data_IF_367722060461
#
_entry.id   IF_367722060461
#
_cell.length_a   1.000
_cell.length_b   1.000
_cell.length_c   1.000
_cell.angle_alpha   90.00
_cell.angle_beta   90.00
_cell.angle_gamma   90.00
#
_symmetry.space_group_name_H-M   'P 1'
#
loop_
_entity.id
_entity.type
_entity.pdbx_description
1 polymer ?
#
# COMPACT_ATOMS: atom_id res chain seq x y z
N UNK A 1 -41.92 47.85 -47.74
CA UNK A 1 -40.93 48.05 -46.37
C UNK A 1 -40.51 46.26 -45.84
N UNK A 2 -39.67 45.84 -45.99
CA UNK A 2 -38.89 44.29 -45.83
C UNK A 2 -38.53 44.33 -44.16
N UNK A 3 -39.49 43.60 -43.40
CA UNK A 3 -39.19 43.15 -42.13
C UNK A 3 -37.46 42.36 -42.24
N UNK A 4 -36.95 42.94 -41.98
CA UNK A 4 -35.38 42.21 -40.95
C UNK A 4 -36.04 40.93 -40.07
N UNK A 5 -35.52 40.08 -40.33
CA UNK A 5 -35.89 39.14 -39.36
C UNK A 5 -34.40 38.34 -38.44
N UNK A 6 -34.16 39.22 -37.34
CA UNK A 6 -33.02 39.03 -36.88
C UNK A 6 -32.99 37.32 -35.90
N UNK A 7 -32.32 36.40 -36.45
CA UNK A 7 -32.34 34.85 -35.88
C UNK A 7 -31.06 35.26 -34.52
N UNK A 8 -31.68 35.49 -33.20
CA UNK A 8 -30.77 35.19 -32.50
C UNK A 8 -30.51 33.61 -32.04
N UNK A 9 -29.05 33.40 -32.37
CA UNK A 9 -28.27 31.89 -31.71
C UNK A 9 -28.40 32.29 -30.59
N UNK A 10 -28.98 31.60 -29.42
CA UNK A 10 -28.67 31.44 -27.72
C UNK A 10 -27.72 29.53 -28.18
N UNK A 11 -26.48 30.08 -27.96
CA UNK A 11 -25.75 29.50 -27.33
C UNK A 11 -25.39 28.92 -25.70
N UNK A 12 -26.70 27.67 -25.80
CA UNK A 12 -26.25 27.27 -24.18
C UNK A 12 -25.36 26.18 -24.05
N UNK A 13 -24.43 26.78 -23.54
CA UNK A 13 -23.31 26.52 -22.73
C UNK A 13 -23.47 25.27 -21.57
N UNK A 14 -23.63 23.92 -22.45
CA UNK A 14 -24.11 23.16 -21.29
C UNK A 14 -22.74 22.46 -20.59
N UNK A 15 -22.45 23.20 -19.37
CA UNK A 15 -21.08 22.04 -18.24
C UNK A 15 -21.31 21.08 -18.42
N UNK A 16 -20.69 20.28 -19.12
CA UNK A 16 -20.99 19.06 -18.89
C UNK A 16 -19.94 18.28 -17.71
N UNK A 17 -20.41 18.19 -15.98
CA UNK A 17 -19.70 17.65 -15.61
C UNK A 17 -19.33 16.40 -15.83
N UNK A 18 -18.34 15.91 -16.23
CA UNK A 18 -17.87 14.35 -16.70
C UNK A 18 -17.44 13.91 -15.12
N UNK A 19 -18.37 13.16 -14.51
CA UNK A 19 -18.11 12.30 -13.67
C UNK A 19 -16.86 11.34 -14.29
N UNK A 20 -15.93 11.32 -13.78
CA UNK A 20 -14.83 10.54 -14.49
C UNK A 20 -15.32 9.00 -13.90
N UNK A 21 -15.40 7.70 -14.90
CA UNK A 21 -15.60 6.44 -14.89
C UNK A 21 -14.24 6.32 -13.90
N UNK A 22 -14.24 5.38 -12.66
CA UNK A 22 -13.03 4.86 -12.45
C UNK A 22 -12.09 4.32 -13.11
N UNK A 23 -11.08 4.94 -13.87
CA UNK A 23 -9.91 4.06 -14.12
C UNK A 23 -9.72 2.99 -13.55
N UNK A 24 -8.59 2.25 -14.42
CA UNK A 24 -8.41 0.84 -14.28
C UNK A 24 -7.55 0.21 -13.12
N UNK A 25 -7.55 -0.72 -12.12
CA UNK A 25 -7.20 -0.84 -11.04
C UNK A 25 -4.84 -0.42 -11.61
N UNK A 26 -4.25 0.56 -10.47
CA UNK A 26 -3.05 0.99 -10.64
C UNK A 26 -2.30 -0.50 -9.77
N UNK A 27 -1.00 -0.58 -10.36
CA UNK A 27 0.21 -1.36 -8.88
C UNK A 27 0.68 -0.49 -7.73
N UNK A 28 -0.62 0.29 -7.09
CA UNK A 28 0.09 1.16 -5.80
C UNK A 28 -1.09 1.07 -4.93
N UNK A 29 -0.79 1.45 -3.56
CA UNK A 29 -1.75 1.93 -2.92
C UNK A 29 -2.41 2.90 -2.86
N UNK A 30 -3.84 2.72 -3.44
CA UNK A 30 -4.70 3.87 -4.34
C UNK A 30 -6.14 3.47 -3.43
N UNK A 31 -6.79 4.92 -3.32
CA UNK A 31 -8.23 4.69 -3.27
C UNK A 31 -9.32 5.00 -4.14
N UNK A 32 -10.08 5.11 -4.14
CA UNK A 32 -10.91 5.13 -5.79
C UNK A 32 -12.23 4.91 -5.74
N UNK A 33 -12.66 5.21 -4.72
CA UNK A 33 -14.14 5.14 -4.00
C UNK A 33 -13.66 6.32 -3.08
N UNK A 34 -14.36 7.48 -3.24
CA UNK A 34 -14.73 8.64 -2.56
C UNK A 34 -15.17 8.15 -0.97
N UNK A 35 -15.92 7.85 -0.90
CA UNK A 35 -16.74 7.32 0.45
C UNK A 35 -15.75 6.23 1.54
N UNK A 36 -14.66 5.41 1.04
CA UNK A 36 -13.90 5.19 1.49
C UNK A 36 -12.20 6.10 2.10
N UNK A 37 -12.92 5.51 3.65
CA UNK A 37 -11.85 6.17 4.53
C UNK A 37 -11.30 4.61 5.37
N UNK A 38 -10.21 5.25 6.32
CA UNK A 38 -9.84 4.75 7.19
C UNK A 38 -8.71 2.84 6.52
N UNK A 39 -8.42 2.74 5.23
CA UNK A 39 -7.72 2.02 5.12
C UNK A 39 -6.65 1.43 5.88
N UNK A 40 -6.59 0.74 6.33
CA UNK A 40 -5.73 -0.15 7.13
C UNK A 40 -5.52 -1.71 6.42
N UNK A 41 -4.21 -2.13 6.42
CA UNK A 41 -3.67 -3.44 6.11
C UNK A 41 -2.12 -3.63 7.03
N UNK A 42 -2.24 -4.73 7.96
CA UNK A 42 -1.29 -4.60 8.78
C UNK A 42 -1.12 -6.26 9.37
N UNK A 43 0.03 -6.64 9.91
CA UNK A 43 0.32 -7.79 10.60
C UNK A 43 -0.39 -7.87 12.04
N UNK A 44 -1.57 -8.93 11.94
CA UNK A 44 -2.35 -9.03 13.29
C UNK A 44 -1.48 -9.15 14.50
N UNK A 45 -0.29 -9.76 14.65
CA UNK A 45 0.94 -9.89 15.66
C UNK A 45 0.97 -8.55 16.22
N UNK A 46 1.24 -7.28 15.19
CA UNK A 46 1.73 -6.01 15.65
C UNK A 46 0.61 -5.35 15.00
N UNK A 47 -0.32 -4.70 15.50
CA UNK A 47 -1.14 -3.37 15.10
C UNK A 47 0.31 -2.34 14.60
N UNK A 48 -0.93 -1.87 12.93
CA UNK A 48 -0.16 -0.47 12.33
C UNK A 48 1.14 -0.96 12.03
N UNK A 49 1.69 -2.31 12.09
CA UNK A 49 2.77 -2.92 11.49
C UNK A 49 2.99 -2.67 9.90
N UNK A 50 4.18 -2.78 9.16
CA UNK A 50 3.96 -2.88 7.65
C UNK A 50 3.06 -4.74 7.41
N UNK A 51 2.51 -4.45 6.57
CA UNK A 51 1.90 -5.48 5.85
C UNK A 51 2.60 -6.44 5.16
N UNK A 52 3.66 -6.89 6.14
CA UNK A 52 4.50 -8.30 5.73
C UNK A 52 3.88 -9.26 6.53
N UNK A 53 3.81 -10.71 5.86
CA UNK A 53 3.67 -12.10 6.68
C UNK A 53 4.83 -12.90 6.20
N UNK A 54 5.06 -13.95 7.47
CA UNK A 54 6.18 -15.15 6.40
C UNK A 54 4.96 -16.30 5.96
N UNK A 55 5.39 -16.69 4.76
CA UNK A 55 4.62 -18.04 3.87
C UNK A 55 4.81 -19.08 4.67
N UNK A 56 3.81 -19.89 4.51
CA UNK A 56 3.63 -20.94 5.93
C UNK A 56 3.58 -20.80 7.19
N UNK A 57 3.64 -19.47 8.08
CA UNK A 57 3.48 -19.24 8.83
C UNK A 57 2.16 -19.62 9.13
N UNK A 58 1.72 -19.05 10.71
CA UNK A 58 0.13 -18.95 11.22
C UNK A 58 -0.19 -16.82 10.86
N UNK A 59 1.25 -16.24 10.92
CA UNK A 59 0.62 -14.90 10.34
C UNK A 59 -0.37 -14.68 9.26
N UNK A 60 -1.33 -13.50 9.87
CA UNK A 60 -2.35 -12.99 9.01
C UNK A 60 -2.15 -11.29 9.00
N UNK A 61 -2.29 -10.82 7.63
CA UNK A 61 -2.69 -9.43 7.66
C UNK A 61 -4.52 -9.12 8.06
N UNK A 62 -4.74 -8.39 9.00
CA UNK A 62 -5.72 -7.71 9.20
C UNK A 62 -6.13 -6.56 7.68
N UNK A 63 -7.06 -6.72 6.79
CA UNK A 63 -7.35 -5.57 6.09
C UNK A 63 -8.94 -4.91 6.44
N UNK A 64 -8.87 -3.47 6.62
CA UNK A 64 -9.84 -3.09 7.06
C UNK A 64 -10.67 -1.61 6.46
N UNK A 65 -11.33 -1.21 6.51
CA UNK A 65 -11.81 0.05 6.09
C UNK A 65 -13.29 0.74 6.40
N UNK A 66 -13.52 1.92 5.99
CA UNK A 66 -14.81 2.10 6.95
C UNK A 66 -15.65 2.63 4.98
N UNK A 67 -16.95 2.72 4.89
CA UNK A 67 -17.63 3.11 3.42
C UNK A 67 -18.46 4.46 4.30
N UNK A 68 -18.16 5.29 4.36
CA UNK A 68 -19.63 6.34 4.79
C UNK A 68 -20.27 6.61 3.92
N UNK A 69 -20.50 5.28 2.75
CA UNK A 69 -21.71 5.55 1.77
C UNK A 69 -23.16 5.43 2.20
N UNK A 70 -24.08 5.40 1.67
CA UNK A 70 -25.47 5.26 1.98
C UNK A 70 -26.13 3.92 1.61
N UNK A 71 -26.22 2.62 2.89
CA UNK A 71 -26.27 1.65 2.65
C UNK A 71 -25.42 0.63 2.29
N UNK A 72 -24.97 -0.36 3.16
CA UNK A 72 -23.75 -1.12 2.90
C UNK A 72 -24.01 -1.47 1.37
N UNK A 73 -22.62 -2.31 0.68
CA UNK A 73 -22.21 -2.64 -0.54
C UNK A 73 -21.82 -4.00 -0.58
N UNK A 74 -21.61 -4.46 -1.21
CA UNK A 74 -21.51 -6.08 -1.74
C UNK A 74 -19.81 -5.67 -2.05
N UNK A 75 -18.88 -6.02 -1.21
CA UNK A 75 -17.03 -5.66 -1.77
C UNK A 75 -17.01 -7.01 -1.85
N UNK A 76 -15.78 -7.28 -3.06
CA UNK A 76 -15.40 -8.51 -3.81
C UNK A 76 -13.87 -8.40 -3.22
N UNK A 77 -12.91 -9.38 -3.13
CA UNK A 77 -11.64 -8.67 -3.21
C UNK A 77 -10.83 -9.89 -4.17
N UNK A 78 -9.46 -9.55 -5.09
CA UNK A 78 -8.56 -10.13 -5.60
C UNK A 78 -7.57 -9.51 -5.08
N UNK A 79 -6.53 -11.02 -4.97
CA UNK A 79 -4.89 -10.56 -4.90
C UNK A 79 -4.18 -11.31 -5.98
N UNK A 80 -3.36 -10.36 -6.51
CA UNK A 80 -2.22 -11.02 -7.57
C UNK A 80 -0.95 -11.08 -7.32
N UNK A 81 -0.39 -11.89 -7.79
CA UNK A 81 1.27 -11.90 -7.45
C UNK A 81 1.91 -11.11 -8.76
N UNK A 82 2.80 -9.83 -7.66
CA UNK A 82 3.52 -8.78 -8.78
C UNK A 82 5.14 -9.35 -8.63
N UNK A 83 5.93 -8.95 -9.78
CA UNK A 83 7.27 -8.46 -9.70
C UNK A 83 8.01 -7.43 -9.11
N UNK A 84 9.18 -7.71 -8.79
CA UNK A 84 9.34 -6.42 -7.85
C UNK A 84 9.55 -5.24 -7.97
N UNK A 85 8.96 -4.60 -9.74
CA UNK A 85 8.79 -3.42 -10.08
C UNK A 85 7.34 -3.18 -10.39
N UNK A 86 6.83 -4.10 -8.94
CA UNK A 86 5.19 -3.78 -8.80
C UNK A 86 4.58 -3.68 -10.25
N UNK A 87 4.83 -4.75 -11.52
CA UNK A 87 3.89 -5.07 -12.17
C UNK A 87 3.39 -6.49 -11.85
N UNK A 88 1.94 -6.69 -12.87
CA UNK A 88 1.67 -8.25 -12.74
C UNK A 88 2.59 -9.02 -13.23
N UNK A 89 3.19 -10.26 -12.41
CA UNK A 89 3.80 -11.50 -13.17
C UNK A 89 3.54 -12.44 -13.83
N UNK A 90 3.87 -12.80 -14.53
CA UNK A 90 3.67 -14.04 -15.50
C UNK A 90 3.23 -15.08 -15.27
N UNK A 91 3.41 -15.86 -13.54
CA UNK A 91 2.82 -16.52 -12.63
C UNK A 91 1.67 -16.85 -13.25
N UNK A 92 0.97 -17.99 -13.13
CA UNK A 92 -0.47 -18.94 -13.62
C UNK A 92 -0.98 -18.65 -11.79
N UNK A 93 -2.14 -18.49 -11.91
CA UNK A 93 -2.89 -18.29 -9.77
C UNK A 93 -3.24 -19.41 -9.98
N UNK A 94 -2.86 -20.45 -10.61
CA UNK A 94 -2.89 -21.70 -9.79
C UNK A 94 -1.39 -22.60 -9.35
N UNK A 95 -0.32 -21.58 -9.96
CA UNK A 95 1.11 -21.69 -9.19
C UNK A 95 1.01 -20.92 -7.66
N UNK A 96 0.59 -19.73 -7.89
CA UNK A 96 0.99 -18.81 -6.66
C UNK A 96 -0.02 -18.96 -5.88
N UNK A 97 -1.63 -19.38 -5.69
CA UNK A 97 -2.40 -19.56 -4.80
C UNK A 97 -3.13 -21.24 -4.63
N UNK A 98 -3.36 -21.66 -3.62
CA UNK A 98 -3.79 -22.79 -3.31
C UNK A 98 -5.34 -22.95 -3.69
N UNK A 99 -6.29 -21.83 -3.38
CA UNK A 99 -7.18 -22.25 -3.47
C UNK A 99 -8.02 -21.53 -4.59
N UNK A 100 -9.24 -20.34 -4.44
CA UNK A 100 -9.05 -19.08 -5.10
C UNK A 100 -8.67 -18.00 -5.39
N UNK A 101 -9.01 -17.28 -5.91
CA UNK A 101 -8.07 -16.31 -6.28
C UNK A 101 -9.08 -14.57 -5.97
N UNK A 102 -10.20 -15.00 -5.05
CA UNK A 102 -10.98 -14.04 -5.22
C UNK A 102 -12.06 -14.65 -4.25
N UNK A 103 -12.56 -13.64 -3.20
CA UNK A 103 -14.02 -13.94 -2.47
C UNK A 103 -14.64 -12.12 -1.72
N UNK A 104 -15.68 -12.56 -1.36
CA UNK A 104 -16.71 -11.90 -0.44
C UNK A 104 -16.33 -11.33 0.18
N UNK A 105 -16.16 -9.91 0.96
CA UNK A 105 -16.13 -9.46 1.96
C UNK A 105 -17.23 -9.91 3.25
N UNK A 106 -17.27 -10.95 4.14
CA UNK A 106 -18.29 -10.78 4.72
C UNK A 106 -18.25 -10.54 5.97
N UNK A 107 -17.39 -10.29 6.47
CA UNK A 107 -17.66 -9.38 8.00
C UNK A 107 -17.81 -7.69 7.50
N UNK A 108 -19.03 -7.15 8.13
CA UNK A 108 -19.38 -6.21 8.29
C UNK A 108 -20.32 -5.51 9.43
N UNK A 109 -20.09 -4.50 9.78
CA UNK A 109 -20.40 -3.63 10.73
C UNK A 109 -21.24 -2.07 10.69
N UNK A 110 -22.26 -1.78 10.94
CA UNK A 110 -22.40 -0.26 11.09
C UNK A 110 -22.80 0.45 12.33
N UNK A 111 -22.09 1.46 11.45
CA UNK A 111 -21.43 2.81 12.92
C UNK A 111 -22.70 2.51 14.10
N UNK A 112 -22.72 2.49 15.17
CA UNK A 112 -23.49 2.66 16.07
C UNK A 112 -23.04 3.81 17.04
N UNK A 113 -24.43 4.78 17.45
CA UNK A 113 -24.11 6.19 17.91
C UNK A 113 -23.22 6.99 17.62
N UNK A 114 -23.04 7.27 16.47
CA UNK A 114 -21.76 7.98 15.57
C UNK A 114 -22.26 9.51 14.75
N UNK A 115 -22.02 10.77 15.13
CA UNK A 115 -22.65 11.90 13.63
C UNK A 115 -22.29 11.35 12.31
N UNK A 116 -20.99 10.73 11.89
CA UNK A 116 -20.86 10.48 10.88
C UNK A 116 -20.93 8.80 10.29
N UNK A 117 -22.19 8.49 9.42
CA UNK A 117 -22.78 6.98 9.30
C UNK A 117 -21.49 6.23 9.13
N UNK A 118 -21.46 5.16 9.31
CA UNK A 118 -20.51 4.74 8.12
C UNK A 118 -20.31 2.93 8.10
N UNK A 119 -20.25 1.93 7.32
CA UNK A 119 -20.93 0.77 7.90
C UNK A 119 -19.03 0.04 7.48
N UNK A 120 -18.04 -0.21 8.44
CA UNK A 120 -17.00 -1.07 8.59
C UNK A 120 -16.97 -2.31 7.96
N UNK A 121 -15.88 -2.24 7.28
CA UNK A 121 -15.68 -4.06 6.66
C UNK A 121 -13.98 -4.58 7.36
N UNK A 122 -13.90 -5.83 7.44
CA UNK A 122 -12.79 -6.33 7.38
C UNK A 122 -12.84 -7.52 7.34
N UNK A 123 -11.37 -8.40 7.16
CA UNK A 123 -11.10 -9.46 6.96
C UNK A 123 -9.75 -9.87 7.00
N UNK A 124 -9.72 -11.40 7.03
CA UNK A 124 -7.76 -11.62 7.20
C UNK A 124 -7.15 -12.39 6.08
N UNK A 125 -6.18 -12.54 5.81
CA UNK A 125 -5.22 -12.46 4.84
C UNK A 125 -4.08 -13.46 5.12
N UNK A 126 -3.77 -14.86 4.81
CA UNK A 126 -4.08 -15.77 4.42
C UNK A 126 -5.68 -16.02 4.71
N UNK A 127 -6.70 -16.44 4.29
CA UNK A 127 -8.15 -17.50 4.85
C UNK A 127 -8.13 -18.58 3.89
N UNK A 128 -9.11 -19.20 3.64
CA UNK A 128 -9.40 -20.71 3.48
C UNK A 128 -9.57 -20.51 2.00
N UNK A 129 -10.15 -19.85 1.74
CA UNK A 129 -10.50 -19.00 0.21
C UNK A 129 -9.00 -18.71 -0.49
N UNK A 130 -8.34 -17.55 0.13
CA UNK A 130 -7.24 -16.93 -0.35
C UNK A 130 -6.17 -17.55 0.36
N UNK A 131 -5.33 -18.14 -0.28
CA UNK A 131 -4.04 -18.70 0.61
C UNK A 131 -2.89 -18.40 -0.68
N UNK A 132 -1.80 -17.87 -0.55
CA UNK A 132 -0.62 -17.55 -1.08
C UNK A 132 0.19 -19.03 -0.89
N UNK A 133 0.96 -19.38 -2.26
CA UNK A 133 1.71 -20.90 -2.69
C UNK A 133 3.01 -20.50 -2.19
N UNK A 134 3.30 -18.92 -2.69
CA UNK A 134 4.45 -18.41 -2.90
C UNK A 134 5.19 -17.24 -2.36
N UNK A 135 6.21 -16.94 -1.97
CA UNK A 135 6.62 -15.68 -1.64
C UNK A 135 6.78 -14.35 -2.47
N UNK A 136 6.17 -13.33 -2.26
CA UNK A 136 6.56 -12.08 -3.20
C UNK A 136 6.01 -10.90 -3.07
N UNK A 137 5.98 -10.01 -4.00
CA UNK A 137 4.82 -9.14 -4.01
C UNK A 137 3.78 -9.17 -4.35
N UNK A 138 2.36 -8.66 -3.35
CA UNK A 138 1.13 -8.62 -3.89
C UNK A 138 0.58 -8.07 -3.62
N UNK A 139 -0.68 -7.86 -4.91
CA UNK A 139 -1.85 -6.43 -4.78
C UNK A 139 -2.75 -7.09 -4.73
N UNK A 140 -3.50 -6.63 -3.31
CA UNK A 140 -4.80 -6.77 -2.94
C UNK A 140 -5.55 -5.81 -4.14
N UNK A 141 -6.75 -6.49 -4.77
CA UNK A 141 -7.86 -5.48 -5.25
C UNK A 141 -9.08 -5.62 -4.91
N UNK A 142 -9.79 -4.46 -4.54
CA UNK A 142 -11.50 -4.62 -3.70
C UNK A 142 -11.99 -4.22 -4.51
N UNK A 143 -13.04 -4.57 -4.96
CA UNK A 143 -14.07 -4.07 -5.88
C UNK A 143 -15.57 -3.99 -5.63
N UNK A 144 -16.45 -3.48 -5.90
CA UNK A 144 -17.97 -3.97 -5.80
C UNK A 144 -18.60 -4.85 -6.37
N UNK A 145 -19.89 -5.35 -6.08
CA UNK A 145 -20.78 -6.45 -6.78
C UNK A 145 -19.88 -7.52 -7.33
N UNK A 146 -18.78 -7.46 -7.29
CA UNK A 146 -18.24 -8.73 -7.91
C UNK A 146 -17.68 -8.19 -9.37
N UNK A 147 -17.95 -7.10 -9.31
CA UNK A 147 -17.29 -6.50 -10.96
C UNK A 147 -16.16 -5.58 -10.41
N UNK A 148 -14.64 -6.15 -11.21
CA UNK A 148 -13.68 -5.87 -11.28
C UNK A 148 -13.65 -4.22 -12.17
N UNK A 149 -14.35 -3.96 -12.50
CA UNK A 149 -14.02 -2.56 -13.31
C UNK A 149 -15.02 -1.44 -12.82
N UNK A 150 -15.54 -1.79 -11.51
CA UNK A 150 -15.81 -1.23 -10.46
C UNK A 150 -14.92 -1.04 -9.01
N UNK A 151 -13.24 -0.26 -9.14
CA UNK A 151 -12.12 -0.53 -8.08
C UNK A 151 -12.66 0.59 -7.03
N UNK A 152 -12.45 -0.20 -5.83
CA UNK A 152 -12.84 0.41 -4.61
C UNK A 152 -11.35 0.77 -4.03
N UNK A 153 -10.32 -0.11 -3.49
CA UNK A 153 -9.35 0.05 -2.99
C UNK A 153 -8.08 -0.99 -3.85
N UNK A 154 -6.54 -0.59 -3.73
CA UNK A 154 -5.80 -1.68 -4.41
C UNK A 154 -4.78 -1.41 -3.29
N UNK A 155 -4.14 -2.44 -2.48
CA UNK A 155 -3.14 -1.92 -1.80
C UNK A 155 -2.22 -3.19 -1.52
N UNK A 156 -1.05 -2.35 -1.70
CA UNK A 156 -0.14 -3.90 -1.57
C UNK A 156 0.08 -4.25 -0.51
N UNK A 157 1.13 -5.28 0.07
CA UNK A 157 1.56 -6.19 0.85
C UNK A 157 2.65 -7.37 0.56
N UNK A 158 3.02 -7.77 1.18
CA UNK A 158 4.56 -8.72 0.90
C UNK A 158 4.37 -10.10 2.01
N UNK A 159 4.74 -11.21 0.96
CA UNK A 159 5.35 -12.74 1.96
C UNK A 159 6.55 -12.72 1.63
N UNK A 160 7.06 -12.78 2.59
CA UNK A 160 8.47 -13.32 2.71
C UNK A 160 8.75 -14.94 3.12
N UNK A 161 10.09 -15.25 2.53
CA UNK A 161 10.30 -17.03 2.85
C UNK A 161 11.40 -16.84 3.43
N UNK A 162 11.92 -15.72 4.71
CA UNK A 162 12.75 -16.18 5.58
C UNK A 162 14.40 -17.06 5.29
N UNK A 163 14.17 -16.96 4.12
CA UNK A 163 15.82 -17.91 3.59
C UNK A 163 16.43 -16.80 3.68
N UNK A 164 16.75 -15.84 4.08
CA UNK A 164 18.06 -14.57 4.44
C UNK A 164 17.64 -13.90 5.13
N UNK A 165 19.17 -13.57 6.36
CA UNK A 165 19.36 -12.49 7.39
C UNK A 165 19.69 -11.49 6.80
N UNK A 166 19.12 -10.69 7.26
CA UNK A 166 19.53 -8.89 7.23
C UNK A 166 20.12 -8.22 8.06
N UNK A 167 21.32 -7.86 8.27
CA UNK A 167 21.57 -6.88 9.06
C UNK A 167 21.94 -5.66 8.09
N UNK A 168 21.39 -4.53 8.99
CA UNK A 168 21.20 -3.38 8.94
C UNK A 168 21.48 -1.92 9.83
N UNK A 169 22.35 -1.22 9.21
CA UNK A 169 22.87 0.16 10.30
C UNK A 169 22.63 1.17 10.17
N UNK A 170 22.14 2.73 10.41
CA UNK A 170 21.96 3.69 10.38
C UNK A 170 23.25 4.59 10.27
N UNK A 171 23.96 4.95 9.58
CA UNK A 171 24.87 5.81 9.56
C UNK A 171 25.03 7.17 9.46
N UNK A 172 25.73 8.17 9.73
CA UNK A 172 25.50 9.74 9.30
C UNK A 172 26.13 9.51 7.70
N UNK A 173 25.72 10.48 6.87
CA UNK A 173 26.59 10.87 5.90
C UNK A 173 27.59 10.60 5.32
N UNK A 174 28.22 9.83 4.09
CA UNK A 174 29.38 9.88 3.87
C UNK A 174 30.04 11.10 3.47
N UNK A 175 28.69 12.06 3.02
CA UNK A 175 28.78 13.33 2.08
C UNK A 175 28.74 14.46 3.53
N UNK A 176 29.76 15.06 3.41
CA UNK A 176 30.42 15.93 4.66
C UNK A 176 29.04 17.57 4.53
N UNK A 177 28.74 17.65 3.59
CA UNK A 177 27.54 18.61 3.30
C UNK A 177 26.15 18.19 4.14
N UNK A 178 25.97 16.64 3.79
CA UNK A 178 24.75 16.17 4.33
C UNK A 178 25.02 15.58 5.56
N UNK A 179 26.06 15.42 6.53
CA UNK A 179 26.00 14.47 7.84
C UNK A 179 25.27 14.66 8.66
N UNK A 180 24.82 16.02 8.64
CA UNK A 180 23.91 16.48 10.01
C UNK A 180 22.78 16.43 9.31
N UNK A 181 21.91 15.83 8.59
CA UNK A 181 20.83 16.35 7.31
C UNK A 181 20.56 15.13 7.26
N UNK A 182 21.31 14.28 6.40
CA UNK A 182 21.19 12.97 6.14
C UNK A 182 21.31 11.69 6.93
N UNK A 183 20.28 10.08 6.55
CA UNK A 183 20.71 9.16 7.35
C UNK A 183 21.04 8.05 6.11
N UNK A 184 22.53 7.61 6.33
CA UNK A 184 22.68 6.53 5.63
C UNK A 184 22.46 4.88 6.15
N UNK A 185 21.60 4.33 5.24
CA UNK A 185 21.49 2.70 5.68
C UNK A 185 22.48 1.97 4.87
N UNK A 186 23.41 1.11 6.01
CA UNK A 186 24.16 0.22 5.12
C UNK A 186 23.12 -0.95 5.68
N UNK A 187 23.96 -2.04 4.75
CA UNK A 187 22.82 -3.53 5.29
C UNK A 187 24.05 -4.34 4.25
N UNK A 188 23.81 -6.01 5.17
CA UNK A 188 24.44 -7.26 4.64
C UNK A 188 23.38 -8.29 4.75
N UNK A 189 23.17 -8.60 3.44
CA UNK A 189 22.40 -9.77 3.44
C UNK A 189 23.42 -11.27 3.49
N UNK A 190 22.58 -11.77 4.55
CA UNK A 190 23.52 -13.27 4.98
C UNK A 190 22.51 -14.17 4.37
N UNK A 191 23.45 -15.30 3.26
CA UNK A 191 22.70 -16.43 3.13
C UNK A 191 23.28 -17.70 3.01
N UNK A 192 22.69 -18.94 3.41
CA UNK A 192 23.63 -20.12 3.40
C UNK A 192 23.47 -20.75 2.00
N UNK A 193 23.19 -20.38 0.82
CA UNK A 193 22.37 -21.03 -0.45
C UNK A 193 23.43 -20.59 -1.57
N UNK A 194 23.91 -21.04 -2.55
CA UNK A 194 24.48 -20.89 -3.77
C UNK A 194 23.41 -19.18 -4.32
N UNK A 195 24.06 -18.30 -4.70
CA UNK A 195 23.88 -17.72 -5.27
C UNK A 195 24.80 -17.47 -6.59
N UNK A 196 24.27 -18.14 -7.62
CA UNK A 196 25.12 -18.02 -8.92
C UNK A 196 25.52 -16.39 -9.86
N UNK A 197 24.47 -15.66 -9.62
CA UNK A 197 25.24 -14.02 -10.33
C UNK A 197 24.26 -12.88 -9.29
N UNK A 198 25.01 -12.95 -8.38
CA UNK A 198 24.72 -11.70 -7.12
C UNK A 198 24.18 -10.34 -7.95
N UNK A 199 24.70 -10.03 -8.94
CA UNK A 199 24.45 -8.62 -9.75
C UNK A 199 22.89 -8.54 -10.32
N UNK A 200 22.47 -9.83 -11.02
CA UNK A 200 21.20 -10.45 -11.62
C UNK A 200 20.21 -10.73 -10.90
N UNK A 201 20.54 -11.86 -9.94
CA UNK A 201 19.90 -12.74 -9.32
C UNK A 201 19.36 -11.80 -7.87
N UNK A 202 20.07 -10.78 -7.34
CA UNK A 202 19.35 -10.18 -6.47
C UNK A 202 19.12 -8.42 -6.55
N UNK A 203 17.97 -8.26 -5.56
CA UNK A 203 17.98 -6.95 -6.02
C UNK A 203 16.92 -6.68 -4.61
N UNK A 204 17.69 -5.13 -4.05
CA UNK A 204 17.39 -5.12 -2.55
C UNK A 204 16.59 -3.68 -3.08
N UNK A 205 15.89 -3.79 -1.76
CA UNK A 205 14.56 -2.11 -1.88
C UNK A 205 15.03 -1.67 -0.71
N UNK A 206 15.10 -0.31 -0.47
CA UNK A 206 15.70 0.71 0.77
C UNK A 206 14.12 1.77 0.80
N UNK A 207 13.35 1.54 1.57
CA UNK A 207 12.58 2.67 1.36
C UNK A 207 11.98 3.61 3.17
N UNK A 208 12.35 4.73 3.12
CA UNK A 208 11.98 5.56 4.64
C UNK A 208 10.40 5.14 5.06
N UNK A 209 10.34 5.02 6.13
CA UNK A 209 8.67 4.87 6.78
C UNK A 209 7.98 4.70 6.03
N UNK A 210 8.59 3.13 4.78
CA UNK A 210 7.56 2.32 4.60
C UNK A 210 6.73 3.53 3.00
N UNK A 211 7.60 4.54 2.85
CA UNK A 211 7.44 5.34 1.28
C UNK A 211 8.11 5.20 0.61
N UNK A 212 7.27 4.22 -0.71
CA UNK A 212 7.50 3.91 -2.09
C UNK A 212 8.43 5.24 -2.74
N UNK A 213 7.88 6.03 -2.57
CA UNK A 213 8.64 7.55 -3.57
C UNK A 213 9.78 7.51 -2.85
N UNK A 214 9.96 7.02 -1.59
CA UNK A 214 11.43 7.17 -1.35
C UNK A 214 12.47 6.04 -1.87
N UNK A 215 11.98 4.91 -2.23
CA UNK A 215 12.75 3.57 -2.49
C UNK A 215 13.79 3.74 -3.44
N UNK A 216 14.86 3.25 -2.34
CA UNK A 216 16.06 3.27 -3.15
C UNK A 216 16.21 1.39 -3.61
N UNK A 217 17.04 1.29 -5.06
CA UNK A 217 16.57 -0.15 -5.69
C UNK A 217 18.52 -0.08 -5.55
N UNK A 218 18.85 -1.41 -4.57
CA UNK A 218 20.03 -1.80 -5.29
C UNK A 218 20.40 -2.96 -5.71
N UNK A 219 21.39 -3.55 -7.07
CA UNK A 219 20.90 -4.36 -7.82
C UNK A 219 22.64 -5.09 -7.81
N UNK A 220 23.64 -3.35 -7.28
CA UNK A 220 25.24 -4.42 -6.93
C UNK A 220 25.74 -3.99 -5.63
N UNK A 221 26.34 -5.31 -5.08
CA UNK A 221 26.66 -5.25 -3.56
C UNK A 221 28.02 -4.78 -3.87
N UNK A 222 28.89 -3.71 -2.76
CA UNK A 222 29.85 -3.63 -2.49
C UNK A 222 31.41 -4.47 -2.50
N UNK A 223 30.51 -5.48 -1.69
CA UNK A 223 31.48 -6.31 -1.53
C UNK A 223 30.85 -7.75 -1.72
N UNK A 224 31.34 -9.10 -2.94
CA UNK A 224 30.78 -10.15 -2.56
C UNK A 224 31.57 -10.64 -1.71
N UNK A 225 31.13 -11.60 -0.38
CA UNK A 225 31.91 -12.39 0.57
C UNK A 225 31.34 -13.81 0.41
N UNK A 226 31.85 -15.17 1.08
CA UNK A 226 31.12 -16.55 1.61
C UNK A 226 30.30 -16.10 2.66
N UNK A 227 28.78 -16.64 1.86
CA UNK A 227 27.71 -16.22 2.61
C UNK A 227 27.29 -14.79 3.25
N UNK A 228 27.80 -14.07 2.58
CA UNK A 228 26.85 -12.80 2.37
C UNK A 228 27.50 -11.37 1.40
N UNK A 229 26.76 -10.61 0.99
CA UNK A 229 26.49 -9.65 0.05
C UNK A 229 26.57 -8.57 0.55
N UNK A 230 27.17 -7.71 0.85
CA UNK A 230 27.69 -6.49 1.98
C UNK A 230 27.34 -5.05 0.49
N UNK A 231 26.44 -4.54 1.61
CA UNK A 231 25.91 -3.12 0.53
C UNK A 231 26.15 -1.74 1.46
N UNK A 232 27.08 -1.49 1.43
CA UNK A 232 27.83 0.01 1.98
C UNK A 232 28.62 0.86 1.31
N UNK A 233 28.31 0.63 -0.08
CA UNK A 233 28.83 1.91 -1.06
C UNK A 233 28.74 3.73 -0.68
N UNK A 234 29.51 4.34 -0.81
CA UNK A 234 29.49 5.65 -0.44
C UNK A 234 28.53 6.53 -0.77
N UNK A 235 27.73 6.17 -1.80
CA UNK A 235 27.17 7.40 -2.30
C UNK A 235 25.54 6.86 -1.96
N UNK A 236 25.07 5.33 -2.20
CA UNK A 236 24.01 4.72 -2.01
C UNK A 236 22.94 4.55 -0.71
N UNK A 237 21.91 4.54 -0.79
CA UNK A 237 21.23 4.44 0.83
C UNK A 237 20.89 5.61 2.01
N UNK A 238 21.60 6.92 1.26
CA UNK A 238 21.58 8.00 1.92
C UNK A 238 20.51 8.63 1.89
N UNK A 239 19.39 9.16 2.72
CA UNK A 239 17.98 9.49 2.75
C UNK A 239 18.39 10.85 3.98
N UNK A 240 17.24 11.46 3.18
CA UNK A 240 16.94 12.67 3.73
C UNK A 240 16.27 12.53 5.80
N UNK A 241 17.27 12.74 6.79
CA UNK A 241 16.67 12.17 7.68
C UNK A 241 15.62 12.84 8.25
N UNK A 242 15.09 13.76 7.74
CA UNK A 242 13.41 14.40 8.10
C UNK A 242 13.82 14.94 9.71
N UNK A 243 12.47 15.04 10.12
CA UNK A 243 12.12 15.07 11.66
C UNK A 243 10.57 14.31 11.85
N UNK A 244 10.21 14.28 12.97
CA UNK A 244 9.62 13.24 13.83
C UNK A 244 8.03 13.57 12.91
N UNK A 245 7.12 12.29 12.74
CA UNK A 245 5.25 13.32 12.47
C UNK A 245 5.34 14.20 13.47
N UNK A 246 3.98 15.28 13.16
CA UNK A 246 3.35 15.58 14.10
C UNK A 246 2.17 14.57 14.03
N UNK A 247 1.88 14.45 15.86
CA UNK A 247 1.29 13.74 16.31
C UNK A 247 -0.22 15.11 16.71
N UNK A 248 -1.40 14.44 16.90
CA UNK A 248 -2.62 14.72 16.96
C UNK A 248 -3.70 13.57 18.02
N UNK A 249 -4.37 14.99 19.03
CA UNK A 249 -5.42 13.31 19.51
C UNK A 249 -6.91 14.19 19.74
N UNK A 250 -7.23 13.66 18.60
CA UNK A 250 -8.91 13.82 18.71
C UNK A 250 -9.71 12.52 19.20
N UNK A 251 -9.06 11.75 19.82
CA UNK A 251 -10.24 10.57 20.33
C UNK A 251 -11.32 10.81 21.03
N UNK A 252 -11.86 12.00 21.89
CA UNK A 252 -13.10 12.97 21.97
C UNK A 252 -12.87 14.19 21.22
N UNK A 253 -14.64 14.07 20.53
CA UNK A 253 -14.91 15.26 20.53
C UNK A 253 -15.64 16.60 21.79
N UNK A 254 -15.20 16.10 22.51
CA UNK A 254 -16.05 16.57 23.67
C UNK A 254 -15.10 17.47 24.76
N UNK A 255 -13.80 17.65 24.36
CA UNK A 255 -12.37 17.92 24.75
C UNK A 255 -11.48 18.16 24.06
N UNK A 256 -10.42 19.31 24.14
CA UNK A 256 -9.40 19.28 22.82
C UNK A 256 -8.42 18.39 23.56
N UNK A 257 -7.81 17.58 22.72
CA UNK A 257 -6.64 16.38 23.17
C UNK A 257 -5.12 17.31 22.88
N UNK A 258 -4.47 16.95 22.59
CA UNK A 258 -2.50 17.15 22.44
C UNK A 258 -2.79 17.40 20.86
N UNK A 259 -2.44 19.00 21.07
CA UNK A 259 -2.34 19.51 19.29
C UNK A 259 -3.58 19.82 18.33
N UNK A 260 -4.64 20.01 19.69
CA UNK A 260 -6.01 21.05 19.13
C UNK A 260 -6.19 22.27 19.24
N UNK A 261 -6.14 22.66 18.54
CA UNK A 261 -6.72 23.94 18.87
C UNK A 261 -7.85 24.70 19.30
N UNK A 262 -8.92 24.07 18.62
CA UNK A 262 -10.73 24.20 18.72
C UNK A 262 -11.34 23.09 18.23
N UNK A 263 -12.45 22.83 18.60
CA UNK A 263 -13.72 22.05 17.63
C UNK A 263 -14.70 23.00 18.35
N UNK A 264 -15.66 22.63 16.88
CA UNK A 264 -16.53 23.38 16.77
C UNK A 264 -17.95 22.51 15.68
N UNK A 265 -18.77 22.35 16.06
CA UNK A 265 -19.95 21.80 15.67
C UNK A 265 -20.80 22.79 14.64
N UNK A 266 -20.74 23.10 13.19
CA UNK A 266 -21.61 23.45 12.55
C UNK A 266 -23.00 23.07 12.07
#
# INVERSE_FOLDING_TARGET
MLKKYILLFIFTWSANICFGQPGPFVYENKIYKAGIKTVLCYNTKKDQSVPIIALGSNEQLLISFDDLGKGGADYYYTVEHCTSDWKQSRISTMDYLQSFSSDRIFDSRISFNTIQKYTHYEFLLPNDQVKPKIAGNYILKIYENGDMNKPVISQRFYITNNIVNIGAEAVPSSQVTDRFRNQKINFTIFHNFQISNPYTDVKAVVMQNMDPLTAKINVKPAFIKPGSLVYNDLTTNDFIGGSEFRKFDMRSLRFKGENIQDIFLD
#
